data_IF_197672795978
#
_entry.id   IF_197672795978
#
_cell.length_a   1.000
_cell.length_b   1.000
_cell.length_c   1.000
_cell.angle_alpha   90.00
_cell.angle_beta   90.00
_cell.angle_gamma   90.00
#
_symmetry.space_group_name_H-M   'P 1'
#
loop_
_entity.id
_entity.type
_entity.pdbx_description
1 polymer ?
#
# COMPACT_ATOMS: atom_id res chain seq x y z
N UNK A 1 -7.83 -54.53 -2.93
CA UNK A 1 -6.69 -54.13 -3.73
C UNK A 1 -5.71 -53.41 -2.53
N UNK A 2 -4.65 -53.66 -2.41
CA UNK A 2 -3.60 -53.34 -1.13
C UNK A 2 -3.29 -51.42 -1.45
N UNK A 3 -4.07 -50.77 -0.49
CA UNK A 3 -3.32 -49.38 -0.66
C UNK A 3 -2.04 -49.61 -0.50
N UNK A 4 -1.18 -49.34 -1.66
CA UNK A 4 0.17 -48.61 -1.74
C UNK A 4 0.27 -47.51 -1.49
N UNK A 5 0.75 -47.76 0.11
CA UNK A 5 1.01 -46.64 0.57
C UNK A 5 2.57 -45.65 0.48
N UNK A 6 2.20 -44.14 0.03
CA UNK A 6 3.17 -43.72 -0.54
C UNK A 6 4.67 -43.70 -0.04
N UNK A 7 5.65 -44.39 0.03
CA UNK A 7 7.23 -43.87 0.92
C UNK A 7 6.92 -42.66 0.96
N UNK A 8 7.60 -42.24 2.55
CA UNK A 8 7.87 -41.06 3.20
C UNK A 8 8.78 -40.47 2.84
N UNK A 9 9.45 -40.88 1.95
CA UNK A 9 11.11 -40.07 1.57
C UNK A 9 10.14 -39.55 -0.31
N UNK A 10 9.17 -39.85 -0.69
CA UNK A 10 8.51 -39.23 -1.67
C UNK A 10 8.00 -37.87 -1.46
N UNK A 11 7.71 -38.33 -0.06
CA UNK A 11 6.33 -37.05 0.35
C UNK A 11 7.14 -35.55 1.01
N UNK A 12 6.71 -34.33 0.69
CA UNK A 12 7.56 -33.45 1.11
C UNK A 12 6.92 -33.21 2.40
N UNK A 13 7.95 -32.40 3.12
CA UNK A 13 7.79 -32.36 4.60
C UNK A 13 6.95 -31.15 4.88
N UNK A 14 6.53 -30.67 4.33
CA UNK A 14 5.84 -29.21 4.54
C UNK A 14 4.05 -29.72 4.10
N UNK A 15 4.12 -30.29 2.77
CA UNK A 15 2.20 -30.36 2.40
C UNK A 15 1.93 -31.71 3.16
N UNK A 16 2.69 -32.49 3.20
CA UNK A 16 2.49 -33.76 3.40
C UNK A 16 2.15 -34.94 2.35
N UNK A 17 2.25 -33.78 1.43
CA UNK A 17 1.94 -34.73 -0.42
C UNK A 17 2.97 -35.15 -0.98
N UNK A 18 2.65 -36.27 -2.28
CA UNK A 18 4.13 -36.76 -3.39
C UNK A 18 4.33 -35.23 -3.62
N UNK A 19 5.85 -35.38 -3.74
CA UNK A 19 6.90 -33.92 -4.36
C UNK A 19 6.18 -34.26 -6.00
N UNK A 20 6.09 -33.53 -6.25
CA UNK A 20 6.13 -33.16 -8.39
C UNK A 20 7.39 -32.60 -8.66
N UNK A 21 7.93 -31.86 -8.06
CA UNK A 21 8.86 -31.57 -8.30
C UNK A 21 10.16 -30.80 -7.46
N UNK A 22 10.76 -31.97 -6.75
CA UNK A 22 11.73 -32.07 -5.49
C UNK A 22 12.83 -31.29 -5.70
N UNK A 23 12.58 -29.60 -4.53
CA UNK A 23 14.03 -29.30 -4.59
C UNK A 23 14.60 -29.00 -3.93
N UNK A 24 15.95 -29.47 -3.57
CA UNK A 24 17.00 -29.59 -2.31
C UNK A 24 17.31 -28.15 -1.64
N UNK A 25 17.38 -27.68 -1.13
CA UNK A 25 17.70 -26.17 -0.22
C UNK A 25 18.77 -26.56 0.56
N UNK A 26 19.74 -25.31 0.95
CA UNK A 26 20.85 -25.77 1.21
C UNK A 26 21.22 -26.44 2.35
N UNK A 27 20.51 -26.45 3.78
CA UNK A 27 20.18 -27.66 4.83
C UNK A 27 20.16 -29.05 4.45
N UNK A 28 20.07 -29.35 2.93
CA UNK A 28 20.19 -30.88 2.27
C UNK A 28 19.43 -31.41 2.42
N UNK A 29 17.51 -30.33 2.71
CA UNK A 29 16.60 -31.40 3.06
C UNK A 29 15.52 -30.79 1.44
N UNK A 30 14.90 -31.87 0.82
CA UNK A 30 14.38 -32.01 -0.71
C UNK A 30 12.67 -31.70 0.35
N UNK A 31 12.33 -30.81 -0.57
CA UNK A 31 10.92 -30.05 -0.94
C UNK A 31 9.97 -30.31 -1.60
N UNK A 32 8.84 -30.45 -2.29
CA UNK A 32 8.22 -30.06 -3.62
C UNK A 32 8.08 -28.72 -3.57
N UNK A 33 8.59 -27.79 -4.53
CA UNK A 33 9.48 -26.86 -5.11
C UNK A 33 8.02 -25.67 -4.62
N UNK A 34 6.79 -25.63 -5.11
CA UNK A 34 5.84 -25.11 -4.92
C UNK A 34 5.60 -25.15 -3.09
N UNK A 35 5.86 -25.85 -2.52
CA UNK A 35 5.23 -25.71 -1.31
C UNK A 35 6.80 -25.18 0.10
N UNK A 36 7.71 -25.46 -1.28
CA UNK A 36 8.87 -24.21 0.10
C UNK A 36 9.27 -23.21 -0.66
N UNK A 37 8.78 -22.67 -1.92
CA UNK A 37 8.51 -21.54 -2.78
C UNK A 37 7.55 -20.88 -1.83
N UNK A 38 6.70 -21.47 -1.20
CA UNK A 38 5.34 -20.71 -0.49
C UNK A 38 5.53 -20.30 0.81
N UNK A 39 6.75 -21.00 1.23
CA UNK A 39 7.25 -20.97 2.96
C UNK A 39 7.92 -19.81 2.77
N UNK A 40 8.85 -19.63 2.01
CA UNK A 40 10.16 -18.94 1.58
C UNK A 40 9.68 -16.92 1.50
N UNK A 41 8.89 -17.55 0.17
CA UNK A 41 8.16 -16.36 -0.36
C UNK A 41 7.15 -15.53 0.04
N UNK A 42 5.92 -16.43 -0.17
CA UNK A 42 4.56 -16.04 0.27
C UNK A 42 4.15 -15.38 1.78
N UNK A 43 4.65 -16.71 2.85
CA UNK A 43 5.22 -16.21 4.09
C UNK A 43 6.37 -15.59 5.12
N UNK A 44 7.53 -15.39 3.94
CA UNK A 44 8.22 -14.53 4.25
C UNK A 44 9.47 -15.31 5.58
N UNK A 45 9.68 -16.67 5.56
CA UNK A 45 10.12 -16.89 5.97
C UNK A 45 11.99 -17.26 5.74
N UNK A 46 12.48 -16.92 6.48
CA UNK A 46 13.98 -17.48 6.04
C UNK A 46 14.56 -18.56 6.86
N UNK A 47 14.10 -19.51 7.23
CA UNK A 47 14.61 -20.82 7.96
C UNK A 47 13.72 -22.02 6.93
N UNK A 48 15.19 -23.26 7.34
CA UNK A 48 14.41 -24.60 6.71
C UNK A 48 13.22 -24.34 7.83
N UNK A 49 12.12 -25.16 7.14
CA UNK A 49 11.05 -25.58 7.75
C UNK A 49 11.20 -27.06 8.72
N UNK A 50 12.48 -27.76 8.21
CA UNK A 50 12.15 -29.47 9.24
C UNK A 50 13.24 -28.68 10.17
N UNK A 51 14.16 -28.22 10.19
CA UNK A 51 15.90 -27.98 10.74
C UNK A 51 15.69 -26.78 11.00
N UNK A 52 14.50 -25.76 11.23
CA UNK A 52 15.05 -24.61 11.46
C UNK A 52 16.44 -23.80 12.06
N UNK A 53 16.84 -24.32 10.97
CA UNK A 53 18.01 -23.41 10.87
C UNK A 53 18.43 -22.20 9.71
N UNK A 54 18.24 -21.22 9.81
CA UNK A 54 18.43 -20.18 8.69
C UNK A 54 19.68 -20.41 7.48
N UNK A 55 18.64 -20.65 6.10
CA UNK A 55 19.23 -20.55 5.15
C UNK A 55 20.42 -19.78 4.96
N UNK A 56 21.22 -20.57 4.08
CA UNK A 56 22.69 -19.94 3.70
C UNK A 56 22.25 -19.33 2.42
N UNK A 57 21.48 -19.87 1.84
CA UNK A 57 20.95 -19.62 0.13
C UNK A 57 19.70 -19.96 0.01
N UNK A 58 18.85 -19.17 -0.50
CA UNK A 58 17.08 -19.75 -0.99
C UNK A 58 17.30 -19.58 -2.49
N UNK A 59 18.51 -20.55 -2.83
CA UNK A 59 18.15 -20.86 -4.14
C UNK A 59 17.95 -22.50 -4.23
N UNK A 60 17.17 -22.89 -4.92
CA UNK A 60 16.46 -24.57 -4.70
C UNK A 60 17.65 -25.09 -5.81
N UNK A 61 17.94 -26.29 -5.08
CA UNK A 61 18.92 -27.38 -6.25
C UNK A 61 17.76 -28.48 -6.78
N UNK A 62 16.96 -28.39 -8.45
CA UNK A 62 16.91 -29.27 -8.61
C UNK A 62 16.75 -30.91 -8.11
N UNK A 63 16.25 -32.14 -7.74
CA UNK A 63 16.48 -33.49 -6.99
C UNK A 63 16.46 -34.15 -8.44
N UNK A 64 17.00 -34.04 -9.46
CA UNK A 64 16.44 -34.81 -10.60
C UNK A 64 16.76 -36.46 -10.26
N UNK A 65 17.48 -36.85 -9.44
CA UNK A 65 17.52 -38.44 -9.02
C UNK A 65 16.32 -38.77 -8.60
N UNK A 66 16.17 -37.72 -7.16
CA UNK A 66 14.69 -38.63 -6.29
C UNK A 66 13.42 -38.24 -7.08
N UNK A 67 13.24 -37.04 -8.05
CA UNK A 67 12.45 -37.24 -9.14
C UNK A 67 12.30 -38.03 -10.53
N UNK A 68 13.00 -38.68 -10.59
CA UNK A 68 13.37 -40.11 -11.34
C UNK A 68 12.57 -41.17 -10.57
N UNK A 69 12.99 -41.43 -9.22
CA UNK A 69 12.79 -42.36 -8.29
C UNK A 69 11.00 -42.58 -8.10
N UNK A 70 10.80 -41.27 -7.91
CA UNK A 70 9.12 -41.02 -7.50
C UNK A 70 8.43 -41.07 -9.08
N UNK A 71 8.82 -40.57 -10.35
CA UNK A 71 8.09 -41.07 -11.62
C UNK A 71 8.37 -42.77 -11.56
N UNK A 72 9.47 -43.20 -11.56
CA UNK A 72 9.61 -44.55 -11.63
C UNK A 72 8.03 -45.26 -10.34
N UNK A 73 8.10 -45.30 -9.29
CA UNK A 73 7.47 -45.25 -8.22
C UNK A 73 5.76 -45.53 -8.67
N UNK A 74 5.39 -44.42 -9.33
CA UNK A 74 4.16 -43.98 -10.19
C UNK A 74 3.64 -44.38 -11.01
N UNK A 75 4.67 -45.02 -12.17
CA UNK A 75 4.74 -46.21 -12.85
C UNK A 75 3.95 -46.99 -12.74
N UNK A 76 5.06 -47.72 -11.74
CA UNK A 76 4.85 -48.97 -11.23
C UNK A 76 3.34 -49.31 -10.37
N UNK A 77 3.08 -48.07 -10.07
CA UNK A 77 1.76 -48.42 -8.52
C UNK A 77 0.20 -47.64 -9.78
N UNK A 78 0.38 -47.43 -10.79
CA UNK A 78 -0.61 -46.92 -12.03
C UNK A 78 -1.41 -45.73 -10.97
N UNK A 79 0.15 -44.67 -10.50
CA UNK A 79 -0.23 -43.41 -9.78
C UNK A 79 -1.10 -42.33 -11.36
N UNK A 80 -1.45 -41.75 -10.88
CA UNK A 80 -1.55 -40.69 -12.32
C UNK A 80 0.24 -39.79 -12.40
N UNK A 81 0.66 -40.24 -14.05
CA UNK A 81 1.95 -39.51 -14.17
C UNK A 81 2.33 -38.65 -13.95
N UNK A 82 3.24 -38.04 -12.83
CA UNK A 82 3.48 -36.82 -12.65
C UNK A 82 4.10 -36.00 -14.01
N UNK A 83 3.57 -34.63 -14.12
CA UNK A 83 3.59 -34.17 -15.41
C UNK A 83 4.95 -33.43 -15.06
N UNK A 84 5.40 -33.67 -17.03
CA UNK A 84 6.88 -32.63 -16.71
C UNK A 84 6.54 -31.37 -16.28
N UNK A 85 7.59 -31.08 -15.05
CA UNK A 85 7.55 -29.97 -14.50
C UNK A 85 8.04 -28.40 -15.99
N UNK A 86 6.96 -27.15 -15.78
CA UNK A 86 7.38 -26.45 -16.78
C UNK A 86 9.09 -25.89 -16.66
N UNK A 87 9.60 -25.66 -17.55
CA UNK A 87 11.12 -25.69 -17.10
C UNK A 87 11.40 -24.16 -15.93
N UNK A 88 12.45 -24.46 -15.25
CA UNK A 88 12.08 -23.76 -13.83
C UNK A 88 12.21 -22.03 -14.86
N UNK A 89 11.66 -21.43 -14.43
CA UNK A 89 11.89 -19.28 -14.36
C UNK A 89 13.87 -19.86 -14.04
N UNK A 90 14.42 -19.66 -14.97
CA UNK A 90 15.90 -19.34 -14.90
C UNK A 90 16.22 -17.87 -14.45
N UNK A 91 16.75 -17.54 -13.47
CA UNK A 91 16.69 -16.05 -13.04
C UNK A 91 18.14 -16.06 -14.31
N UNK A 92 18.74 -17.02 -14.49
CA UNK A 92 20.19 -16.50 -15.87
C UNK A 92 19.54 -16.23 -17.32
N UNK A 93 17.91 -17.14 -17.41
CA UNK A 93 17.54 -16.28 -18.71
C UNK A 93 17.01 -15.07 -18.60
N UNK A 94 16.34 -14.78 -17.40
CA UNK A 94 15.45 -13.49 -17.33
C UNK A 94 16.74 -12.15 -17.75
N UNK A 95 18.25 -12.63 -16.92
CA UNK A 95 19.06 -12.00 -17.08
C UNK A 95 19.88 -11.84 -18.32
N UNK A 96 19.43 -12.82 -19.04
CA UNK A 96 20.23 -12.58 -20.47
C UNK A 96 18.79 -11.99 -21.02
N UNK A 97 17.43 -12.15 -20.95
CA UNK A 97 16.79 -11.27 -21.75
C UNK A 97 16.63 -9.48 -21.65
N UNK A 98 17.13 -9.50 -20.16
CA UNK A 98 17.44 -8.42 -19.91
C UNK A 98 18.57 -7.49 -20.57
N UNK A 99 19.84 -8.33 -20.91
CA UNK A 99 21.08 -7.91 -20.92
C UNK A 99 20.19 -7.91 -22.83
N UNK A 100 19.88 -8.41 -23.42
CA UNK A 100 19.69 -8.25 -25.06
C UNK A 100 18.42 -7.35 -25.35
N UNK A 101 17.63 -6.59 -24.39
CA UNK A 101 16.78 -6.09 -24.15
C UNK A 101 17.60 -4.32 -24.23
N UNK A 102 18.78 -4.33 -23.68
CA UNK A 102 19.32 -3.60 -23.78
C UNK A 102 20.06 -2.93 -25.25
N UNK A 103 19.93 -3.94 -26.51
CA UNK A 103 20.47 -4.43 -28.03
C UNK A 103 19.95 -3.32 -28.88
N UNK A 104 18.66 -3.68 -28.89
CA UNK A 104 17.65 -2.62 -29.51
C UNK A 104 16.56 -2.62 -29.04
N UNK A 105 15.28 -1.49 -29.54
CA UNK A 105 13.86 -1.63 -28.80
C UNK A 105 13.17 -2.39 -29.32
N UNK A 106 13.30 -3.61 -30.01
CA UNK A 106 12.54 -4.75 -30.60
C UNK A 106 12.90 -5.45 -29.66
N UNK A 107 14.14 -5.99 -28.62
CA UNK A 107 14.37 -6.77 -27.58
C UNK A 107 13.93 -6.20 -26.27
N UNK A 108 13.62 -4.63 -26.10
CA UNK A 108 13.18 -4.49 -25.05
C UNK A 108 11.91 -4.45 -25.15
N UNK A 109 11.14 -4.35 -26.26
CA UNK A 109 9.70 -4.86 -26.05
C UNK A 109 9.49 -5.83 -25.72
N UNK A 110 9.74 -7.12 -26.68
CA UNK A 110 9.65 -8.49 -26.21
C UNK A 110 10.26 -8.50 -24.81
N UNK A 111 11.12 -8.45 -24.43
CA UNK A 111 11.66 -8.56 -23.04
C UNK A 111 10.43 -7.84 -21.72
N UNK A 112 9.74 -6.60 -21.93
CA UNK A 112 8.94 -6.05 -21.54
C UNK A 112 7.38 -6.61 -21.49
N UNK A 113 7.16 -7.63 -22.35
CA UNK A 113 5.53 -8.48 -22.97
C UNK A 113 6.19 -9.87 -21.95
N UNK A 114 7.37 -10.51 -21.98
CA UNK A 114 7.94 -11.61 -21.19
C UNK A 114 8.10 -11.25 -19.69
N UNK A 115 8.02 -9.98 -18.88
CA UNK A 115 8.12 -9.72 -17.99
C UNK A 115 6.66 -9.55 -17.25
N UNK A 116 5.81 -8.87 -18.28
CA UNK A 116 4.13 -8.10 -17.91
C UNK A 116 3.66 -9.53 -17.81
N UNK A 117 4.34 -10.86 -18.60
CA UNK A 117 3.21 -12.22 -18.48
C UNK A 117 3.69 -13.16 -17.45
N UNK A 118 5.33 -12.72 -16.63
CA UNK A 118 5.68 -13.48 -15.04
C UNK A 118 4.93 -12.39 -14.13
N UNK A 119 4.82 -11.22 -14.12
CA UNK A 119 4.32 -10.04 -12.83
C UNK A 119 2.92 -10.44 -12.59
N UNK A 120 2.00 -10.52 -14.08
CA UNK A 120 0.61 -10.60 -13.80
C UNK A 120 0.09 -11.96 -13.50
N UNK A 121 0.60 -12.82 -14.09
CA UNK A 121 -0.01 -13.88 -13.46
C UNK A 121 0.80 -14.72 -12.60
N UNK A 122 1.72 -14.61 -11.68
CA UNK A 122 2.62 -15.20 -10.58
C UNK A 122 1.88 -15.44 -9.30
N UNK A 123 2.20 -16.88 -8.97
CA UNK A 123 2.45 -16.86 -7.13
C UNK A 123 3.68 -16.03 -6.88
N UNK A 124 3.89 -15.70 -5.57
CA UNK A 124 4.89 -14.89 -5.05
C UNK A 124 6.37 -15.10 -5.36
N UNK A 125 6.42 -16.44 -5.77
CA UNK A 125 8.06 -17.19 -5.38
C UNK A 125 8.73 -16.15 -7.38
N UNK A 126 7.67 -16.07 -8.04
CA UNK A 126 8.44 -15.64 -9.66
C UNK A 126 8.50 -14.17 -9.01
N UNK A 127 8.17 -13.77 -8.31
CA UNK A 127 8.34 -11.71 -8.11
C UNK A 127 9.76 -11.60 -7.51
N UNK A 128 10.12 -12.71 -6.51
CA UNK A 128 11.39 -12.88 -6.28
C UNK A 128 12.07 -13.08 -7.03
N UNK A 129 12.27 -14.00 -8.24
CA UNK A 129 13.30 -14.18 -9.57
C UNK A 129 13.14 -13.29 -10.26
N UNK A 130 12.60 -12.30 -10.44
CA UNK A 130 12.53 -10.83 -11.24
C UNK A 130 13.48 -10.06 -10.76
N UNK A 131 13.01 -10.09 -9.17
CA UNK A 131 13.90 -9.29 -8.52
C UNK A 131 15.51 -9.60 -8.49
N UNK A 132 15.55 -10.94 -7.82
CA UNK A 132 17.10 -11.21 -8.11
C UNK A 132 17.96 -11.15 -9.66
N UNK A 133 17.01 -11.61 -10.79
CA UNK A 133 17.24 -11.03 -11.62
C UNK A 133 17.53 -9.51 -12.46
N UNK A 134 17.57 -8.32 -11.51
CA UNK A 134 18.22 -7.23 -12.20
C UNK A 134 16.56 -6.97 -12.59
N UNK A 135 15.60 -6.95 -12.48
CA UNK A 135 14.37 -6.49 -13.56
C UNK A 135 13.86 -5.50 -13.19
N UNK A 136 13.80 -5.31 -11.53
CA UNK A 136 13.72 -3.96 -10.60
C UNK A 136 14.14 -2.45 -11.43
N UNK A 137 16.14 -2.79 -11.47
CA UNK A 137 16.89 -1.98 -11.81
C UNK A 137 16.55 -1.27 -13.30
N UNK A 138 16.34 -2.70 -13.95
CA UNK A 138 16.39 -2.09 -15.85
C UNK A 138 14.64 -1.54 -15.59
N UNK A 139 13.64 -2.00 -15.13
CA UNK A 139 12.36 -1.09 -15.51
C UNK A 139 12.39 -0.08 -14.58
N UNK A 140 13.17 0.19 -13.46
CA UNK A 140 13.74 1.47 -13.21
C UNK A 140 14.15 2.76 -13.98
N UNK A 141 15.67 1.85 -14.56
CA UNK A 141 16.16 2.71 -15.80
C UNK A 141 15.19 2.74 -17.10
N UNK A 142 14.45 2.27 -17.25
CA UNK A 142 13.39 2.67 -18.35
C UNK A 142 12.70 3.93 -18.62
N UNK A 143 12.54 3.48 -16.95
CA UNK A 143 11.44 4.83 -16.19
C UNK A 143 12.20 5.94 -16.15
N UNK A 144 13.18 6.24 -15.78
CA UNK A 144 14.77 6.84 -15.72
C UNK A 144 14.79 7.89 -16.82
N UNK A 145 14.93 7.13 -17.38
CA UNK A 145 14.71 8.01 -19.28
C UNK A 145 13.60 8.31 -20.13
N UNK A 146 12.67 8.41 -19.10
CA UNK A 146 11.41 8.34 -19.73
C UNK A 146 11.20 8.40 -21.24
N UNK A 147 11.65 6.98 -21.41
CA UNK A 147 11.37 6.30 -23.12
C UNK A 147 10.12 6.59 -23.44
N UNK A 148 9.89 7.20 -24.08
CA UNK A 148 8.64 7.62 -25.60
C UNK A 148 8.44 6.65 -26.43
N UNK A 149 9.12 5.75 -26.43
CA UNK A 149 8.55 4.35 -27.57
C UNK A 149 7.41 3.77 -27.28
N UNK A 150 6.56 3.67 -28.40
CA UNK A 150 5.48 2.81 -28.18
C UNK A 150 5.64 2.17 -28.78
N UNK A 151 5.05 1.24 -27.83
CA UNK A 151 4.96 -0.76 -27.58
C UNK A 151 3.57 -0.50 -28.12
N UNK A 152 3.25 -1.70 -28.75
CA UNK A 152 2.17 -2.48 -28.81
C UNK A 152 2.24 -3.60 -28.23
N UNK A 153 1.34 -3.61 -27.01
CA UNK A 153 0.99 -4.71 -26.14
C UNK A 153 -0.65 -5.00 -26.25
N UNK A 154 -0.29 -7.01 -26.58
CA UNK A 154 -1.04 -7.53 -26.12
C UNK A 154 -1.75 -7.72 -24.87
N UNK A 155 -2.77 -7.50 -24.48
CA UNK A 155 -3.99 -7.64 -23.67
C UNK A 155 -5.02 -8.67 -23.87
N UNK A 156 -5.26 -9.24 -23.11
CA UNK A 156 -6.82 -10.50 -22.73
C UNK A 156 -7.53 -9.27 -23.08
N UNK A 157 -7.77 -8.55 -23.26
CA UNK A 157 -8.43 -7.16 -23.73
C UNK A 157 -8.33 -6.40 -25.49
N UNK A 158 -7.64 -7.01 -25.71
CA UNK A 158 -7.04 -6.30 -27.02
C UNK A 158 -5.82 -5.66 -27.25
N UNK A 159 -5.54 -5.36 -28.44
CA UNK A 159 -3.92 -4.68 -28.57
C UNK A 159 -4.02 -2.79 -28.04
N UNK A 160 -3.40 -2.73 -27.12
CA UNK A 160 -2.97 -1.34 -26.79
C UNK A 160 -1.51 -0.31 -27.11
N UNK A 161 -1.62 0.63 -27.72
CA UNK A 161 -0.28 1.16 -28.17
C UNK A 161 0.02 1.93 -26.65
N UNK A 162 1.22 1.79 -25.91
CA UNK A 162 1.81 2.44 -24.62
C UNK A 162 3.07 2.31 -24.61
N UNK A 163 3.72 3.73 -23.58
CA UNK A 163 4.91 3.95 -23.91
C UNK A 163 6.05 3.26 -23.13
N UNK A 164 7.14 2.65 -23.28
CA UNK A 164 8.17 1.73 -22.78
C UNK A 164 7.78 2.21 -21.26
N UNK A 165 7.88 3.68 -21.22
CA UNK A 165 7.99 3.79 -19.85
C UNK A 165 6.75 3.31 -18.74
N UNK A 166 5.82 3.67 -19.45
CA UNK A 166 4.15 3.77 -18.61
C UNK A 166 4.15 2.08 -18.10
N UNK A 167 4.68 0.87 -19.86
CA UNK A 167 4.37 -0.40 -19.43
C UNK A 167 5.30 -1.09 -18.13
N UNK A 168 6.68 -0.66 -18.49
CA UNK A 168 7.84 -0.97 -17.73
C UNK A 168 6.84 -0.19 -15.81
N UNK A 169 6.77 1.01 -15.81
CA UNK A 169 6.09 1.13 -14.50
C UNK A 169 4.66 0.78 -14.08
N UNK A 170 4.13 0.27 -14.82
CA UNK A 170 2.92 -0.72 -15.01
C UNK A 170 3.38 -2.22 -14.12
N UNK A 171 4.62 -2.65 -15.01
CA UNK A 171 4.82 -3.93 -14.66
C UNK A 171 5.51 -3.84 -13.08
N UNK A 172 6.57 -2.93 -12.90
CA UNK A 172 7.05 -2.37 -11.62
C UNK A 172 5.70 -2.09 -10.80
N UNK A 173 5.31 -1.82 -10.46
CA UNK A 173 3.99 -1.03 -9.78
C UNK A 173 3.33 -2.66 -8.83
N UNK A 174 3.01 -3.66 -9.88
CA UNK A 174 2.49 -5.08 -9.68
C UNK A 174 3.88 -6.50 -9.17
N UNK A 175 5.12 -5.87 -9.29
CA UNK A 175 6.21 -6.61 -8.44
C UNK A 175 5.58 -6.99 -7.37
N UNK A 176 5.93 -6.16 -6.50
CA UNK A 176 5.43 -5.72 -4.60
C UNK A 176 7.00 -6.15 -4.80
N UNK A 177 7.40 -5.16 -5.30
CA UNK A 177 9.75 -5.09 -4.89
C UNK A 177 9.56 -4.81 -3.20
N UNK A 178 10.68 -5.39 -3.13
CA UNK A 178 10.92 -5.73 -1.39
C UNK A 178 11.68 -3.85 -1.07
N UNK A 179 11.13 -3.71 0.33
CA UNK A 179 11.44 -2.41 1.22
C UNK A 179 13.31 -2.03 0.54
N UNK A 180 14.37 -2.98 0.48
CA UNK A 180 15.26 -2.53 0.38
C UNK A 180 15.64 -2.58 -1.05
N UNK A 181 15.28 -3.26 -1.88
CA UNK A 181 15.19 -2.72 -3.58
C UNK A 181 15.11 -1.41 -3.44
N UNK A 182 13.32 -1.24 -3.66
CA UNK A 182 12.83 0.28 -3.25
C UNK A 182 13.98 1.66 -2.73
N UNK A 183 14.65 1.14 -1.29
CA UNK A 183 15.68 2.04 -0.53
C UNK A 183 16.43 2.21 -1.85
N UNK A 184 17.16 1.14 -2.32
CA UNK A 184 18.38 1.09 -3.25
C UNK A 184 18.12 2.15 -4.38
N UNK A 185 16.91 1.95 -5.24
CA UNK A 185 16.40 2.92 -6.03
C UNK A 185 16.66 4.16 -6.36
N UNK A 186 16.01 4.44 -4.79
CA UNK A 186 16.11 6.22 -4.48
C UNK A 186 17.59 6.63 -3.78
N UNK A 187 17.95 5.81 -2.75
CA UNK A 187 19.24 5.87 -2.35
C UNK A 187 21.06 5.77 -3.28
N UNK A 188 20.64 4.94 -4.16
CA UNK A 188 21.94 4.43 -4.68
C UNK A 188 21.89 5.83 -6.34
N UNK A 189 21.44 6.37 -6.78
CA UNK A 189 21.21 7.55 -7.49
C UNK A 189 22.22 8.59 -6.69
N UNK A 190 23.92 8.49 -7.05
CA UNK A 190 24.74 9.67 -6.71
C UNK A 190 24.17 11.03 -6.92
N UNK A 191 23.14 11.56 -6.01
CA UNK A 191 22.33 12.59 -5.52
C UNK A 191 21.36 13.15 -6.37
N UNK A 192 21.36 11.86 -7.58
CA UNK A 192 20.49 12.64 -8.66
C UNK A 192 18.66 11.68 -8.31
N UNK A 193 17.98 12.81 -7.81
CA UNK A 193 16.13 12.07 -7.39
C UNK A 193 15.16 11.99 -8.80
N UNK A 194 15.98 11.71 -9.77
CA UNK A 194 15.49 11.15 -11.47
C UNK A 194 14.88 10.28 -11.24
N UNK A 195 14.45 9.83 -10.44
CA UNK A 195 13.44 7.99 -10.42
C UNK A 195 12.27 8.85 -9.81
N UNK A 196 12.19 9.39 -8.91
CA UNK A 196 10.94 10.32 -8.50
C UNK A 196 10.64 11.67 -9.23
N UNK A 197 11.32 12.21 -9.58
CA UNK A 197 11.28 13.15 -10.84
C UNK A 197 10.32 12.89 -11.74
N UNK A 198 10.71 11.56 -12.51
CA UNK A 198 10.10 10.87 -13.76
C UNK A 198 8.67 10.27 -12.99
N UNK A 199 8.86 9.74 -11.81
CA UNK A 199 7.60 9.52 -11.15
C UNK A 199 6.65 10.89 -10.82
N UNK A 200 7.42 11.94 -10.48
CA UNK A 200 6.18 12.93 -10.42
C UNK A 200 5.90 13.42 -12.13
N UNK A 201 6.35 13.13 -12.89
CA UNK A 201 6.27 13.86 -14.59
C UNK A 201 5.44 12.87 -14.58
N UNK A 202 5.11 11.73 -14.67
CA UNK A 202 4.00 11.16 -14.98
C UNK A 202 2.37 11.22 -14.56
N UNK A 203 2.93 11.41 -12.82
CA UNK A 203 1.71 11.65 -12.11
C UNK A 203 0.88 13.46 -12.37
N UNK A 204 1.99 13.97 -13.25
CA UNK A 204 1.56 15.10 -14.04
C UNK A 204 1.07 15.14 -15.23
N UNK A 205 1.69 14.37 -16.42
CA UNK A 205 1.59 14.71 -17.87
C UNK A 205 0.78 12.79 -18.07
N UNK A 206 0.75 11.89 -17.20
CA UNK A 206 0.15 10.44 -17.46
C UNK A 206 -1.32 10.38 -17.71
N UNK A 207 -1.80 8.92 -18.90
CA UNK A 207 -3.43 9.05 -18.62
C UNK A 207 -3.32 8.39 -17.00
N UNK A 208 -4.70 8.17 -17.01
CA UNK A 208 -5.10 7.41 -15.77
C UNK A 208 -4.54 5.99 -15.21
N UNK A 209 -4.07 5.18 -16.17
CA UNK A 209 -3.72 3.98 -15.74
C UNK A 209 -2.08 4.30 -15.28
N UNK A 210 -1.76 4.92 -15.77
CA UNK A 210 0.40 5.23 -15.78
C UNK A 210 0.12 5.95 -14.25
N UNK A 211 -0.90 7.12 -13.95
CA UNK A 211 -0.76 8.20 -12.90
C UNK A 211 -1.25 7.12 -11.76
N UNK A 212 -2.28 6.42 -11.83
CA UNK A 212 -2.21 5.25 -10.56
C UNK A 212 -1.65 4.54 -10.66
N UNK A 213 -0.74 3.60 -11.20
CA UNK A 213 0.47 3.12 -10.85
C UNK A 213 1.65 4.00 -10.46
N UNK A 214 2.12 5.16 -11.04
CA UNK A 214 2.78 6.11 -10.59
C UNK A 214 2.46 6.15 -8.55
N UNK A 215 1.20 6.38 -8.64
CA UNK A 215 1.05 7.00 -7.17
C UNK A 215 1.31 5.74 -6.26
N UNK A 216 1.16 4.42 -6.93
CA UNK A 216 1.24 2.99 -5.85
C UNK A 216 2.23 2.98 -5.83
N UNK A 217 3.14 2.99 -6.49
CA UNK A 217 4.81 2.87 -6.45
C UNK A 217 5.37 3.39 -5.44
N UNK A 218 5.10 5.31 -6.09
CA UNK A 218 5.25 6.03 -4.65
C UNK A 218 5.06 5.92 -3.35
N UNK A 219 3.88 5.52 -2.99
CA UNK A 219 3.35 4.80 -2.02
C UNK A 219 4.28 3.54 -1.34
N UNK A 220 4.45 2.97 -2.24
CA UNK A 220 5.18 1.92 -1.72
C UNK A 220 6.89 2.27 -1.24
N UNK A 221 7.14 2.64 -2.21
CA UNK A 221 8.12 4.00 -1.95
C UNK A 221 8.54 4.43 -0.82
N UNK A 222 7.84 5.03 -0.15
CA UNK A 222 7.51 5.85 0.83
C UNK A 222 7.64 4.64 2.36
N UNK A 223 6.35 3.90 2.03
CA UNK A 223 6.52 2.49 2.85
C UNK A 223 7.82 2.22 3.06
N UNK A 224 8.87 2.53 2.06
CA UNK A 224 10.27 1.42 2.69
C UNK A 224 11.25 2.36 2.77
N UNK A 225 11.23 3.93 3.10
CA UNK A 225 12.22 5.05 3.32
C UNK A 225 12.08 5.55 4.45
N UNK A 226 13.41 5.42 5.03
CA UNK A 226 13.59 5.81 6.85
C UNK A 226 12.78 7.06 6.68
N UNK A 227 12.47 7.42 8.48
CA UNK A 227 12.56 8.37 8.80
C UNK A 227 12.39 10.25 8.78
N UNK A 228 14.02 9.69 8.46
CA UNK A 228 15.70 10.85 8.77
C UNK A 228 15.19 11.18 7.42
N UNK A 229 14.70 10.46 5.83
CA UNK A 229 14.67 10.89 4.75
C UNK A 229 12.99 11.27 3.87
N UNK A 230 12.01 11.47 5.23
CA UNK A 230 10.71 12.05 5.62
C UNK A 230 10.71 13.48 5.82
N UNK A 231 11.61 14.28 6.53
CA UNK A 231 11.44 15.47 7.33
C UNK A 231 11.48 16.56 6.61
N UNK A 232 11.52 16.32 5.24
CA UNK A 232 11.15 17.90 3.92
C UNK A 232 11.14 17.13 2.80
N UNK A 233 9.90 17.08 2.25
CA UNK A 233 9.42 16.59 0.99
C UNK A 233 9.00 18.26 0.65
N UNK A 234 9.48 18.37 -1.07
CA UNK A 234 9.49 19.63 -1.67
C UNK A 234 8.10 19.56 -1.80
N UNK A 235 7.55 20.78 -1.75
CA UNK A 235 6.28 21.05 -2.18
C UNK A 235 5.38 20.55 -3.30
N UNK A 236 6.12 20.44 -4.64
CA UNK A 236 5.56 20.19 -5.65
C UNK A 236 5.46 18.54 -5.58
N UNK A 237 5.17 17.80 -4.64
CA UNK A 237 4.54 16.55 -4.44
C UNK A 237 4.04 16.33 -3.91
N UNK A 238 3.53 17.39 -2.73
CA UNK A 238 2.21 17.51 -1.87
C UNK A 238 1.25 17.78 -3.29
N UNK A 239 1.77 18.99 -3.98
CA UNK A 239 0.71 19.43 -5.09
C UNK A 239 0.11 18.14 -6.12
N UNK A 240 1.23 17.35 -6.41
CA UNK A 240 0.72 16.26 -7.24
C UNK A 240 0.00 14.81 -6.55
N UNK A 241 -0.03 14.69 -4.97
CA UNK A 241 -0.37 13.43 -4.40
C UNK A 241 -1.93 14.47 -3.76
N UNK A 242 -2.17 15.37 -3.38
CA UNK A 242 -3.61 16.70 -3.42
C UNK A 242 -4.79 16.12 -4.97
N UNK A 243 -3.67 16.83 -6.16
CA UNK A 243 -4.15 16.02 -7.53
C UNK A 243 -4.54 15.21 -7.78
N UNK A 244 -3.80 13.71 -7.26
CA UNK A 244 -4.56 12.77 -7.41
C UNK A 244 -6.44 11.90 -6.67
N UNK A 245 -5.99 13.06 -5.53
CA UNK A 245 -7.14 12.87 -4.30
C UNK A 245 -8.34 13.55 -5.31
N UNK A 246 -8.08 14.92 -5.93
CA UNK A 246 -9.08 16.23 -6.50
C UNK A 246 -9.66 15.13 -7.66
N UNK A 247 -8.75 14.44 -8.77
CA UNK A 247 -9.26 13.86 -10.01
C UNK A 247 -9.68 12.56 -9.55
N UNK A 248 -10.23 11.97 -8.85
CA UNK A 248 -10.45 10.52 -8.24
C UNK A 248 -10.43 9.23 -9.25
N UNK A 249 -9.27 9.43 -9.72
CA UNK A 249 -8.67 8.79 -10.90
C UNK A 249 -9.26 7.10 -10.77
N UNK A 250 -9.17 6.53 -9.61
CA UNK A 250 -9.22 5.36 -9.26
C UNK A 250 -9.26 5.08 -7.63
N UNK A 251 -9.93 3.96 -7.26
CA UNK A 251 -9.59 3.75 -5.72
C UNK A 251 -8.39 3.42 -5.26
N UNK A 252 -7.80 2.60 -5.89
CA UNK A 252 -6.25 2.20 -5.82
C UNK A 252 -5.62 3.31 -5.38
N UNK A 253 -5.87 4.22 -6.83
CA UNK A 253 -4.86 5.83 -6.53
C UNK A 253 -5.38 6.73 -5.27
N UNK A 254 -6.35 6.91 -5.19
CA UNK A 254 -6.80 7.28 -3.98
C UNK A 254 -6.70 6.89 -2.49
N UNK A 255 -6.62 5.52 -2.53
CA UNK A 255 -6.36 4.88 -1.37
C UNK A 255 -4.39 5.68 -1.11
N UNK A 256 -4.27 5.17 -2.15
CA UNK A 256 -2.37 5.04 -2.09
C UNK A 256 -1.92 6.47 -1.83
N UNK A 257 -2.62 7.30 -2.24
CA UNK A 257 -2.00 8.97 -2.00
C UNK A 257 -2.86 9.27 -0.38
N UNK A 258 -4.15 8.94 0.12
CA UNK A 258 -3.92 8.90 1.32
C UNK A 258 -3.16 8.29 1.90
N UNK A 259 -2.71 7.13 2.23
CA UNK A 259 -1.52 6.62 2.27
C UNK A 259 -0.27 7.11 2.49
N UNK A 260 0.09 7.63 1.44
CA UNK A 260 1.08 8.70 1.41
C UNK A 260 1.07 9.59 2.29
N UNK A 261 -0.03 10.68 1.97
CA UNK A 261 -0.44 11.56 3.53
C UNK A 261 -0.25 11.41 4.49
N UNK A 262 -0.98 10.61 5.28
CA UNK A 262 -0.71 9.59 6.51
C UNK A 262 0.69 9.04 6.78
N UNK A 263 1.51 9.35 6.10
CA UNK A 263 2.73 8.47 6.39
C UNK A 263 4.05 10.08 6.45
N UNK A 264 3.62 10.84 5.52
CA UNK A 264 4.57 11.72 5.33
C UNK A 264 4.25 13.01 6.21
N UNK A 265 2.77 13.38 6.42
CA UNK A 265 2.46 15.12 7.70
C UNK A 265 2.10 14.68 9.23
N UNK A 266 2.74 13.30 9.61
CA UNK A 266 3.14 13.45 10.59
C UNK A 266 4.68 14.48 10.78
N UNK A 267 5.35 14.65 10.47
CA UNK A 267 6.04 15.60 10.26
C UNK A 267 6.19 17.14 10.34
N UNK A 268 6.49 18.11 10.57
CA UNK A 268 5.65 19.33 11.07
C UNK A 268 5.65 20.20 9.55
N UNK A 269 6.77 19.98 9.13
CA UNK A 269 7.24 21.19 7.58
C UNK A 269 6.29 20.33 6.73
N UNK A 270 6.09 19.46 6.84
CA UNK A 270 5.17 17.96 5.33
C UNK A 270 3.72 18.84 5.73
N UNK A 271 3.59 18.69 7.01
CA UNK A 271 2.12 18.99 7.29
C UNK A 271 1.51 20.62 6.76
N UNK A 272 2.52 21.29 6.99
CA UNK A 272 2.36 22.77 6.30
C UNK A 272 2.30 22.70 4.95
N UNK A 273 3.06 22.57 4.35
CA UNK A 273 3.13 22.02 3.26
C UNK A 273 2.08 21.75 2.79
N UNK A 274 1.56 20.38 3.20
CA UNK A 274 0.18 20.12 2.71
C UNK A 274 -0.95 20.50 2.51
N UNK A 275 -1.18 21.38 4.00
CA UNK A 275 -2.14 22.60 4.14
C UNK A 275 -2.39 23.42 2.68
N UNK A 276 -0.66 24.34 2.80
CA UNK A 276 -0.69 25.26 1.87
C UNK A 276 -1.03 24.79 0.81
N UNK A 277 -1.10 23.90 0.04
CA UNK A 277 -1.74 23.34 -1.04
C UNK A 277 -3.11 23.11 -1.28
N UNK A 278 -3.87 23.37 -0.24
CA UNK A 278 -5.51 22.90 -0.20
C UNK A 278 -5.71 21.74 0.11
N UNK A 279 -5.08 20.55 1.13
CA UNK A 279 -5.03 19.13 1.19
C UNK A 279 -6.32 19.07 2.17
N UNK A 280 -6.34 20.33 2.93
CA UNK A 280 -7.72 20.42 3.65
C UNK A 280 -9.46 19.88 3.12
N UNK A 281 -9.21 21.58 2.42
CA UNK A 281 -10.92 21.80 1.30
C UNK A 281 -11.09 20.05 0.74
N UNK A 282 -9.78 19.36 -0.47
CA UNK A 282 -10.05 18.42 -0.73
C UNK A 282 -10.31 17.56 -0.25
N UNK A 283 -9.87 16.90 1.00
CA UNK A 283 -9.76 15.94 2.18
C UNK A 283 -11.63 15.85 2.97
N UNK A 284 -12.35 17.31 3.32
CA UNK A 284 -13.60 17.54 3.42
C UNK A 284 -14.04 17.11 2.23
N UNK A 285 -14.41 17.52 1.14
CA UNK A 285 -15.31 17.64 0.24
C UNK A 285 -14.88 15.79 -0.44
N UNK A 286 -14.00 14.64 -0.55
CA UNK A 286 -14.12 13.41 -0.48
C UNK A 286 -14.75 13.07 0.46
N UNK A 287 -14.51 14.09 1.78
CA UNK A 287 -15.54 12.76 2.93
C UNK A 287 -17.07 13.03 2.84
N UNK A 288 -17.49 13.89 2.32
CA UNK A 288 -18.72 14.41 2.01
C UNK A 288 -19.17 13.12 0.62
N UNK A 289 -18.58 13.44 -0.32
CA UNK A 289 -19.17 11.92 -1.42
C UNK A 289 -18.75 10.72 -1.05
N UNK A 290 -17.86 9.84 -0.25
CA UNK A 290 -17.50 8.85 0.07
C UNK A 290 -18.72 8.29 1.51
N UNK A 291 -18.94 7.28 1.11
CA UNK A 291 -19.39 6.72 2.22
C UNK A 291 -18.75 5.33 2.92
N UNK A 292 -17.69 4.70 1.89
CA UNK A 292 -16.99 4.09 2.34
C UNK A 292 -16.16 3.73 3.71
N UNK A 293 -15.71 3.29 4.24
CA UNK A 293 -15.04 2.73 5.44
C UNK A 293 -13.77 2.92 5.72
N UNK A 294 -12.89 2.56 4.74
CA UNK A 294 -11.51 2.78 4.79
C UNK A 294 -10.79 4.06 4.29
N UNK A 295 -11.48 4.71 3.29
CA UNK A 295 -11.31 6.28 3.09
C UNK A 295 -11.28 6.83 4.12
N UNK A 296 -12.48 6.61 4.56
CA UNK A 296 -13.13 7.93 5.59
C UNK A 296 -11.94 7.68 6.54
N UNK A 297 -11.43 6.19 6.87
CA UNK A 297 -10.63 6.11 8.14
C UNK A 297 -9.24 6.84 8.33
N UNK A 298 -9.03 6.98 7.07
CA UNK A 298 -7.47 7.74 6.15
C UNK A 298 -7.54 8.95 6.10
N UNK A 299 -8.50 9.65 5.46
CA UNK A 299 -8.98 10.91 5.66
C UNK A 299 -8.83 11.52 7.02
N UNK A 300 -9.66 10.74 8.17
CA UNK A 300 -9.47 11.65 9.51
C UNK A 300 -8.29 11.51 9.89
N UNK A 301 -7.66 10.28 9.66
CA UNK A 301 -6.41 10.59 10.26
C UNK A 301 -5.13 11.39 9.48
N UNK A 302 -5.31 11.82 8.42
CA UNK A 302 -4.62 12.94 7.62
C UNK A 302 -5.31 13.79 7.98
N UNK A 303 -6.56 14.40 7.86
CA UNK A 303 -7.28 15.77 8.94
C UNK A 303 -6.83 16.20 9.97
N UNK A 304 -6.81 14.88 11.18
CA UNK A 304 -6.02 15.17 12.41
C UNK A 304 -4.48 15.52 12.80
N UNK A 305 -3.73 15.01 11.70
CA UNK A 305 -2.19 15.61 11.47
C UNK A 305 -2.10 16.62 10.72
N UNK A 306 -2.90 16.84 10.18
CA UNK A 306 -3.01 18.58 9.23
C UNK A 306 -3.80 19.44 10.26
N UNK A 307 -4.58 19.06 11.36
CA UNK A 307 -5.09 20.10 12.10
C UNK A 307 -4.32 20.18 13.24
N UNK A 308 -2.70 19.50 13.53
CA UNK A 308 -1.68 19.46 14.60
C UNK A 308 -1.29 21.03 14.10
N UNK A 309 -1.36 21.60 13.07
CA UNK A 309 -0.85 22.98 12.97
C UNK A 309 -2.13 24.01 12.80
N UNK A 310 -1.59 25.45 13.12
CA UNK A 310 -2.21 26.71 13.02
C UNK A 310 -3.36 26.46 11.92
N UNK A 311 -2.74 26.83 10.75
CA UNK A 311 -2.93 26.95 8.87
C UNK A 311 -4.14 25.29 8.70
N UNK A 312 -3.59 24.56 9.23
CA UNK A 312 -4.68 22.83 8.71
C UNK A 312 -6.28 23.77 9.57
N UNK A 313 -6.11 23.94 11.20
CA UNK A 313 -7.28 24.68 11.76
C UNK A 313 -8.09 25.36 11.26
N UNK A 314 -7.15 26.97 10.63
CA UNK A 314 -7.93 27.94 9.80
C UNK A 314 -8.41 27.43 8.55
N UNK A 315 -7.69 26.55 7.62
CA UNK A 315 -8.81 25.92 6.75
C UNK A 315 -9.89 25.33 6.86
N UNK A 316 -9.74 24.15 8.10
CA UNK A 316 -10.35 23.85 8.15
C UNK A 316 -11.80 24.21 8.43
N UNK A 317 -12.07 25.27 9.11
CA UNK A 317 -12.78 26.11 9.76
C UNK A 317 -13.17 27.64 8.95
N UNK A 318 -12.64 27.26 7.79
CA UNK A 318 -12.83 28.37 6.98
C UNK A 318 -13.67 28.06 6.13
N UNK A 319 -13.73 26.39 5.32
CA UNK A 319 -14.48 25.89 4.65
C UNK A 319 -16.04 25.65 5.11
N UNK A 320 -16.84 25.95 4.98
CA UNK A 320 -18.20 25.98 5.17
C UNK A 320 -18.89 24.35 5.76
N UNK A 321 -17.90 23.52 5.21
CA UNK A 321 -18.31 21.98 5.71
C UNK A 321 -17.67 21.05 6.39
N UNK A 322 -16.66 22.03 7.02
CA UNK A 322 -15.57 21.26 7.73
C UNK A 322 -15.88 20.77 9.35
N UNK A 323 -16.60 21.22 9.76
CA UNK A 323 -17.07 21.12 11.42
C UNK A 323 -17.92 19.94 11.46
N UNK A 324 -18.76 20.20 9.83
CA UNK A 324 -20.20 19.37 9.83
C UNK A 324 -19.62 18.34 9.45
N UNK A 325 -18.96 17.82 8.72
CA UNK A 325 -18.23 16.63 7.85
C UNK A 325 -17.81 15.80 9.42
N UNK A 326 -16.99 16.55 10.35
CA UNK A 326 -16.00 15.89 11.17
C UNK A 326 -16.99 15.20 12.25
N UNK A 327 -17.72 16.40 12.30
CA UNK A 327 -19.33 16.02 13.42
C UNK A 327 -20.56 14.80 12.96
N UNK A 328 -20.07 14.54 11.75
CA UNK A 328 -21.39 13.58 10.95
C UNK A 328 -20.61 12.36 10.84
N UNK A 329 -19.50 12.13 10.84
CA UNK A 329 -18.43 10.65 10.89
C UNK A 329 -18.71 10.35 12.44
N UNK A 330 -18.46 10.95 13.19
CA UNK A 330 -18.58 10.33 14.67
C UNK A 330 -19.64 9.44 14.69
N UNK A 331 -18.61 8.08 15.33
CA UNK A 331 -19.73 6.75 15.33
C UNK A 331 -20.87 6.41 14.22
N UNK A 332 -20.14 7.11 12.82
CA UNK A 332 -20.83 6.39 12.03
C UNK A 332 -20.04 5.76 10.89
N UNK A 333 -18.47 5.33 11.36
CA UNK A 333 -17.60 4.90 10.49
C UNK A 333 -16.68 3.59 11.20
N UNK A 334 -15.95 4.28 12.28
CA UNK A 334 -15.20 3.40 13.32
C UNK A 334 -14.80 3.69 14.52
N UNK A 335 -14.65 2.94 15.76
CA UNK A 335 -14.39 3.58 16.54
C UNK A 335 -12.78 4.53 16.36
N UNK A 336 -11.83 4.00 15.62
CA UNK A 336 -10.88 4.57 14.73
C UNK A 336 -11.37 5.78 14.57
N UNK A 337 -11.96 6.09 13.56
CA UNK A 337 -12.45 7.32 12.86
C UNK A 337 -12.89 8.02 14.16
N UNK A 338 -13.60 7.37 15.35
CA UNK A 338 -14.42 8.39 15.96
C UNK A 338 -13.42 9.37 16.71
N UNK A 339 -12.21 7.96 16.95
CA UNK A 339 -11.31 8.94 18.35
C UNK A 339 -10.90 9.93 17.48
N UNK A 340 -10.37 9.95 16.21
CA UNK A 340 -9.29 11.03 15.12
C UNK A 340 -10.06 11.99 15.21
N UNK A 341 -12.05 12.06 14.67
CA UNK A 341 -12.61 13.58 14.46
C UNK A 341 -12.91 13.75 15.95
N UNK A 342 -12.66 12.76 17.56
CA UNK A 342 -12.69 13.56 18.37
C UNK A 342 -11.33 14.43 18.63
N UNK A 343 -10.37 14.08 18.17
CA UNK A 343 -8.98 14.61 18.30
C UNK A 343 -8.93 16.18 17.53
N UNK A 344 -9.48 16.26 16.42
CA UNK A 344 -9.90 17.19 15.52
C UNK A 344 -10.28 18.24 16.56
N UNK A 345 -11.78 17.97 16.97
CA UNK A 345 -12.39 18.78 17.23
C UNK A 345 -11.66 19.57 18.65
N UNK A 346 -11.42 18.61 19.63
CA UNK A 346 -10.42 18.89 20.52
C UNK A 346 -9.29 20.24 20.13
N UNK A 347 -8.50 19.41 19.38
CA UNK A 347 -7.45 20.32 18.93
C UNK A 347 -7.77 22.15 18.64
N UNK A 348 -9.29 22.21 17.78
CA UNK A 348 -9.57 23.54 17.77
C UNK A 348 -10.68 23.88 18.97
N UNK A 349 -10.98 23.24 19.89
CA UNK A 349 -11.49 23.74 21.36
C UNK A 349 -10.66 24.47 21.70
N UNK A 350 -9.43 23.87 22.06
CA UNK A 350 -8.12 24.09 23.45
C UNK A 350 -7.98 25.89 22.29
N UNK A 351 -7.23 25.46 20.87
CA UNK A 351 -6.84 26.34 20.35
C UNK A 351 -7.20 27.55 19.41
N UNK A 352 -8.39 27.38 19.42
CA UNK A 352 -9.17 27.97 17.93
C UNK A 352 -10.81 27.90 18.37
N UNK A 353 -11.01 28.22 19.46
CA UNK A 353 -12.66 28.24 19.99
C UNK A 353 -12.83 29.69 20.21
N UNK A 354 -13.14 30.05 19.19
CA UNK A 354 -14.01 31.62 19.10
C UNK A 354 -15.25 31.31 19.47
N UNK A 355 -16.43 32.82 19.78
CA UNK A 355 -17.34 32.59 19.73
C UNK A 355 -17.85 32.41 18.45
N UNK A 356 -17.34 32.51 17.91
CA UNK A 356 -18.19 31.83 16.32
C UNK A 356 -18.38 30.75 15.89
N UNK A 357 -17.10 29.91 16.57
CA UNK A 357 -17.32 28.56 15.90
C UNK A 357 -17.35 27.71 17.06
N UNK A 358 -17.58 28.05 18.54
CA UNK A 358 -18.42 27.70 19.54
C UNK A 358 -20.15 27.63 19.20
N UNK A 359 -20.68 28.85 18.47
CA UNK A 359 -21.82 28.94 17.93
C UNK A 359 -22.09 27.76 16.96
N UNK A 360 -21.08 27.67 15.96
CA UNK A 360 -21.08 26.79 14.49
C UNK A 360 -21.17 25.20 14.96
N UNK A 361 -20.17 25.28 16.17
CA UNK A 361 -19.99 23.44 16.63
C UNK A 361 -21.45 23.21 17.13
N UNK A 362 -22.12 23.91 17.76
CA UNK A 362 -23.64 23.89 18.30
C UNK A 362 -24.76 23.64 17.09
N UNK A 363 -24.60 24.44 16.48
CA UNK A 363 -25.45 24.60 15.11
C UNK A 363 -25.48 23.14 14.35
N UNK A 364 -23.99 22.92 14.24
CA UNK A 364 -23.36 21.52 13.44
C UNK A 364 -24.02 20.50 13.65
N UNK A 365 -24.15 20.60 15.61
CA UNK A 365 -24.29 19.05 16.38
C UNK A 365 -23.66 18.74 16.94
N UNK A 366 -21.94 19.44 17.25
CA UNK A 366 -20.80 18.58 17.62
C UNK A 366 -21.23 18.47 19.38
N UNK A 367 -22.04 19.07 19.89
CA UNK A 367 -22.23 18.73 21.03
C UNK A 367 -23.28 17.64 22.02
N UNK A 368 -23.86 17.49 20.67
CA UNK A 368 -24.98 16.30 21.01
C UNK A 368 -23.81 14.92 20.90
N UNK A 369 -23.16 15.19 19.34
CA UNK A 369 -22.16 13.76 19.05
C UNK A 369 -21.45 13.63 20.46
N UNK A 370 -20.68 14.87 20.95
CA UNK A 370 -19.81 14.74 22.15
C UNK A 370 -20.51 13.54 23.32
N UNK A 371 -21.61 14.44 23.50
CA UNK A 371 -22.60 13.17 24.57
C UNK A 371 -23.19 12.22 24.66
N UNK A 372 -23.63 11.62 23.15
CA UNK A 372 -23.20 10.28 22.47
C UNK A 372 -22.05 9.74 22.60
N UNK A 373 -20.98 10.20 22.24
CA UNK A 373 -20.09 9.33 22.63
C UNK A 373 -19.36 8.84 24.07
N UNK A 374 -19.78 9.90 25.27
CA UNK A 374 -19.92 9.30 26.47
C UNK A 374 -21.07 8.19 27.01
N UNK A 375 -22.17 7.69 26.33
CA UNK A 375 -22.77 7.07 26.50
C UNK A 375 -22.60 5.68 25.65
N UNK A 376 -22.26 5.81 24.59
CA UNK A 376 -22.01 4.30 23.81
C UNK A 376 -20.52 3.81 24.01
N UNK A 377 -20.61 2.78 24.02
CA UNK A 377 -19.13 2.28 24.14
C UNK A 377 -17.85 2.64 23.06
N UNK A 378 -17.02 3.52 23.62
CA UNK A 378 -15.80 3.88 22.95
C UNK A 378 -14.41 3.82 23.81
N UNK A 379 -13.46 3.93 23.18
CA UNK A 379 -12.18 3.77 23.94
C UNK A 379 -11.98 5.02 25.15
N UNK A 380 -11.34 4.26 26.93
CA UNK A 380 -11.84 5.60 27.62
C UNK A 380 -10.77 6.63 27.55
N UNK A 381 -9.73 6.84 26.58
CA UNK A 381 -8.84 7.96 25.90
C UNK A 381 -10.04 8.80 25.12
N UNK A 382 -10.77 8.40 24.17
CA UNK A 382 -11.88 9.20 23.65
C UNK A 382 -12.96 9.51 24.63
N UNK A 383 -13.32 9.13 25.37
CA UNK A 383 -14.63 9.50 26.40
C UNK A 383 -14.08 10.43 26.90
N UNK A 384 -13.14 10.17 27.35
CA UNK A 384 -11.87 11.46 28.72
C UNK A 384 -11.89 12.91 27.75
N UNK A 385 -11.06 12.59 26.23
CA UNK A 385 -11.31 14.12 25.52
C UNK A 385 -12.33 14.10 25.26
N UNK A 386 -13.67 13.80 25.03
CA UNK A 386 -14.99 14.55 24.53
C UNK A 386 -15.67 14.80 26.22
N UNK A 387 -15.11 14.77 27.18
CA UNK A 387 -15.44 15.14 28.77
C UNK A 387 -15.31 16.44 28.84
N UNK A 388 -13.61 16.54 28.37
CA UNK A 388 -13.39 17.78 28.62
C UNK A 388 -13.55 19.08 27.46
N UNK A 389 -13.54 18.53 26.36
CA UNK A 389 -14.43 19.31 25.28
C UNK A 389 -15.48 20.27 26.06
N UNK A 390 -16.33 19.10 26.61
CA UNK A 390 -17.96 19.48 26.94
C UNK A 390 -17.33 20.26 28.09
N UNK A 391 -16.72 20.11 28.93
CA UNK A 391 -16.22 21.08 30.54
C UNK A 391 -15.71 22.22 30.09
N UNK A 392 -14.86 22.05 28.80
CA UNK A 392 -13.73 23.24 28.67
C UNK A 392 -14.92 24.56 28.43
N UNK A 393 -15.70 24.07 27.83
CA UNK A 393 -17.03 25.40 26.62
C UNK A 393 -18.06 25.24 27.56
N UNK A 394 -18.58 24.55 28.48
CA UNK A 394 -19.53 24.62 29.46
C UNK A 394 -20.56 25.68 29.58
N UNK A 395 -20.14 26.95 29.80
CA UNK A 395 -20.61 28.02 30.22
C UNK A 395 -21.57 28.56 28.62
N UNK A 396 -20.91 28.27 27.49
CA UNK A 396 -21.95 28.08 26.36
C UNK A 396 -22.84 27.05 25.68
N UNK A 397 -21.99 26.40 26.07
CA UNK A 397 -23.37 24.94 25.55
C UNK A 397 -23.99 24.25 26.33
N UNK A 398 -24.03 24.20 28.03
CA UNK A 398 -25.13 23.60 28.74
C UNK A 398 -26.20 24.11 28.74
N UNK A 399 -26.57 25.45 28.56
CA UNK A 399 -28.06 26.20 28.08
C UNK A 399 -28.44 25.82 26.67
N UNK A 400 -27.80 25.63 26.14
CA UNK A 400 -27.98 25.71 24.65
C UNK A 400 -29.40 24.54 24.11
N UNK A 401 -30.77 24.72 23.58
CA UNK A 401 -31.65 24.33 23.39
C UNK A 401 -31.18 23.90 21.98
N UNK A 402 -30.33 23.79 21.37
CA UNK A 402 -29.48 22.63 20.53
C UNK A 402 -29.34 21.50 21.17
N UNK A 403 -28.95 20.75 22.37
CA UNK A 403 -29.06 19.88 23.13
C UNK A 403 -29.76 19.38 23.31
N UNK A 404 -30.41 17.75 23.02
CA UNK A 404 -31.65 16.77 23.42
C UNK A 404 -31.54 16.94 24.68
N UNK A 405 -32.93 17.43 25.34
CA UNK A 405 -33.18 17.45 27.16
C UNK A 405 -32.76 15.40 27.60
N UNK A 406 -32.93 14.28 26.90
CA UNK A 406 -32.24 13.18 27.44
C UNK A 406 -30.32 13.48 27.40
N UNK A 407 -29.91 14.26 26.79
CA UNK A 407 -28.43 14.39 26.63
C UNK A 407 -27.89 15.36 27.50
N UNK A 408 -29.00 15.99 28.24
CA UNK A 408 -28.46 16.88 28.99
C UNK A 408 -27.85 16.43 30.32
N UNK A 409 -28.63 14.97 30.54
CA UNK A 409 -28.18 14.04 32.31
C UNK A 409 -26.72 13.61 31.38
N UNK A 410 -26.10 13.84 30.73
CA UNK A 410 -24.64 13.03 30.48
C UNK A 410 -23.69 14.24 30.20
N UNK A 411 -24.03 15.46 30.63
CA UNK A 411 -23.61 16.52 30.58
C UNK A 411 -22.74 16.51 31.59
N UNK A 412 -21.47 16.20 31.50
CA UNK A 412 -20.47 16.40 32.74
C UNK A 412 -20.47 17.38 33.51
N UNK A 413 -20.97 17.01 34.79
CA UNK A 413 -20.67 17.95 35.97
C UNK A 413 -20.02 18.70 36.14
#
# INVERSE_FOLDING_TARGET
MEETDVPAHFLCPISIQLMRDPVTVSTGITYDRESIERWLFSCKHDTCPVTKQVLTSIDLTPNHTLRRLIQSWCTLNAFEGIPTPKPPLDTTQIAKLIDDAKKSPEMQRRCLQRLRSIAFRSEDSKKYYLESAGAVEFLASIIKRNDSTILEVELDTGLEFKRSCHEALSILSHLETSAMALKKLVTNSSGDDRFMASLMGVLRCGNQESRSNAIVLMKSISEALDPNQMVSIKSEFFSLVVDVLRDQISEKATKAALKILAEVCPWGRNRIRAVEIGAVPVLVELLMETSEKRPCELMLVVLDQLCGCAEGRAELLEHGAGLTIVSKKILRVSHGATDRAVKILSSISRVSATSRVLQEMLDVGVVTKLCLVMQVKTSLKTKERAKEILKLHSRVWKKSTCIPPHLLSSYPS
#
